data_IF_514326011926
#
_entry.id   IF_514326011926
#
_cell.length_a   1.000
_cell.length_b   1.000
_cell.length_c   1.000
_cell.angle_alpha   90.00
_cell.angle_beta   90.00
_cell.angle_gamma   90.00
#
_symmetry.space_group_name_H-M   'P 1'
#
loop_
_entity.id
_entity.type
_entity.pdbx_description
1 polymer ?
#
# COMPACT_ATOMS: atom_id res chain seq x y z
N UNK A 1 -5.04 7.13 -6.12
CA UNK A 1 -3.77 6.73 -6.08
C UNK A 1 -2.25 7.08 -6.46
N UNK A 2 -2.66 7.86 -7.60
CA UNK A 2 -1.03 8.56 -7.98
C UNK A 2 -0.70 9.96 -7.03
N UNK A 3 -1.66 10.50 -6.20
CA UNK A 3 -1.43 11.64 -5.12
C UNK A 3 -0.44 11.17 -4.12
N UNK A 4 -1.54 9.92 -3.73
CA UNK A 4 -0.46 8.89 -2.48
C UNK A 4 0.55 8.48 -2.80
N UNK A 5 1.26 8.23 -4.15
CA UNK A 5 2.33 8.07 -4.60
C UNK A 5 3.63 8.84 -4.85
N UNK A 6 2.89 10.18 -5.77
CA UNK A 6 3.96 11.38 -5.59
C UNK A 6 4.04 12.27 -4.58
N UNK A 7 3.73 11.73 -3.45
CA UNK A 7 3.94 12.31 -2.34
C UNK A 7 4.99 11.34 -1.30
N UNK A 8 4.61 10.12 -1.74
CA UNK A 8 5.57 9.03 -1.23
C UNK A 8 7.27 9.18 -1.80
N UNK A 9 7.02 9.71 -3.31
CA UNK A 9 8.12 9.66 -4.00
C UNK A 9 9.02 11.06 -3.83
N UNK A 10 7.98 12.31 -3.44
CA UNK A 10 8.72 13.76 -3.37
C UNK A 10 9.42 12.83 -2.08
N UNK A 11 8.95 12.62 -1.02
CA UNK A 11 9.67 11.58 -0.03
C UNK A 11 10.53 10.98 0.01
N UNK A 12 10.90 10.80 -1.21
CA UNK A 12 12.57 10.11 -1.70
C UNK A 12 12.50 8.17 -1.30
N UNK A 13 11.14 7.94 -1.11
CA UNK A 13 10.52 6.06 -1.30
C UNK A 13 10.66 6.12 -2.83
N UNK A 14 10.56 4.82 -3.02
CA UNK A 14 10.67 4.00 -4.52
C UNK A 14 8.97 3.97 -4.30
N UNK A 15 8.52 3.45 -4.98
CA UNK A 15 7.14 2.85 -5.12
C UNK A 15 6.87 1.66 -5.89
N UNK A 16 7.06 0.31 -5.16
CA UNK A 16 6.90 -0.86 -5.99
C UNK A 16 5.49 -1.24 -6.60
N UNK A 17 4.93 -1.68 -7.58
CA UNK A 17 3.56 -1.73 -8.00
C UNK A 17 3.44 -3.43 -8.12
N UNK A 18 3.47 -4.35 -7.28
CA UNK A 18 3.26 -5.77 -8.04
C UNK A 18 1.66 -5.96 -7.89
N UNK A 19 1.64 -7.35 -8.94
CA UNK A 19 0.62 -7.28 -10.02
C UNK A 19 0.17 -9.02 -9.85
N UNK A 20 -0.85 -9.34 -9.60
CA UNK A 20 -1.19 -11.04 -10.18
C UNK A 20 -2.05 -11.13 -11.36
N UNK A 21 -2.50 -9.99 -12.11
CA UNK A 21 -3.01 -10.53 -13.32
C UNK A 21 -2.72 -9.60 -14.33
N UNK A 22 -3.14 -9.66 -15.88
CA UNK A 22 -3.23 -9.04 -16.60
C UNK A 22 -3.79 -7.57 -16.26
N UNK A 23 -4.61 -7.49 -15.82
CA UNK A 23 -5.89 -6.05 -15.47
C UNK A 23 -5.40 -5.51 -14.95
N UNK A 24 -4.69 -6.16 -13.41
CA UNK A 24 -3.56 -5.26 -12.88
C UNK A 24 -1.76 -5.17 -13.23
N UNK A 25 -1.55 -5.62 -14.04
CA UNK A 25 -0.41 -4.80 -14.82
C UNK A 25 -0.63 -3.95 -15.48
N UNK A 26 -1.88 -3.73 -16.52
CA UNK A 26 -2.16 -2.78 -17.23
C UNK A 26 -2.61 -1.59 -16.34
N UNK A 27 -3.03 -1.53 -14.76
CA UNK A 27 -3.32 -0.74 -13.88
C UNK A 27 -2.08 -0.19 -12.92
N UNK A 28 -1.18 -0.98 -12.44
CA UNK A 28 0.21 -0.52 -12.57
C UNK A 28 1.17 0.27 -13.28
N UNK A 29 0.75 -0.15 -14.56
CA UNK A 29 1.46 0.40 -15.67
C UNK A 29 0.83 1.76 -15.83
N UNK A 30 -0.38 2.29 -16.03
CA UNK A 30 -0.68 3.31 -15.67
C UNK A 30 -0.56 4.27 -14.54
N UNK A 31 -0.74 3.63 -13.27
CA UNK A 31 -0.62 4.35 -11.97
C UNK A 31 1.38 4.82 -12.34
N UNK A 32 2.10 4.20 -12.62
CA UNK A 32 3.50 4.15 -13.05
C UNK A 32 4.11 5.26 -13.44
N UNK A 33 3.22 5.26 -15.11
CA UNK A 33 3.26 6.57 -16.17
C UNK A 33 3.74 8.50 -15.46
N UNK A 34 4.77 8.85 -15.46
CA UNK A 34 4.96 9.96 -15.06
C UNK A 34 5.78 9.83 -13.51
N UNK A 35 6.10 8.79 -13.10
CA UNK A 35 6.51 9.07 -11.78
C UNK A 35 8.02 8.15 -11.72
N UNK A 36 8.83 8.94 -11.78
CA UNK A 36 10.48 8.13 -11.86
C UNK A 36 10.86 7.43 -10.68
N UNK A 37 10.26 7.23 -10.11
CA UNK A 37 10.60 6.37 -8.33
C UNK A 37 9.28 5.36 -8.85
N UNK A 38 8.39 5.29 -9.58
CA UNK A 38 7.97 4.07 -9.85
C UNK A 38 8.50 2.78 -10.45
N UNK A 39 7.98 1.71 -9.37
CA UNK A 39 8.89 0.73 -10.21
C UNK A 39 7.68 -0.49 -10.62
N UNK A 40 7.18 -1.32 -11.91
CA UNK A 40 6.58 -1.97 -12.05
C UNK A 40 7.36 -3.40 -12.32
N UNK A 41 7.51 -4.11 -11.14
CA UNK A 41 8.71 -5.04 -11.06
C UNK A 41 7.66 -6.15 -12.16
N UNK A 42 8.47 -7.12 -12.74
CA UNK A 42 8.08 -8.26 -13.88
C UNK A 42 6.65 -9.17 -12.99
N UNK A 43 6.47 -10.46 -13.65
CA UNK A 43 5.73 -11.30 -12.65
C UNK A 43 6.63 -11.65 -11.44
N UNK A 44 6.01 -11.98 -9.76
CA UNK A 44 6.76 -12.35 -8.82
C UNK A 44 5.51 -13.48 -8.62
N UNK A 45 6.58 -14.55 -8.01
CA UNK A 45 5.76 -15.56 -7.38
C UNK A 45 5.44 -15.34 -5.78
N UNK A 46 4.99 -15.76 -5.06
CA UNK A 46 4.20 -16.04 -4.09
C UNK A 46 5.48 -15.23 -2.73
N UNK A 47 6.45 -16.18 -3.33
CA UNK A 47 7.62 -16.33 -2.57
C UNK A 47 8.56 -15.12 -2.16
N UNK A 48 8.46 -14.66 -4.14
CA UNK A 48 9.17 -13.58 -4.01
C UNK A 48 8.46 -11.76 -3.95
N UNK A 49 6.86 -12.06 -3.89
CA UNK A 49 5.69 -11.03 -3.41
C UNK A 49 6.32 -11.12 -1.53
N UNK A 50 6.62 -12.37 -1.06
CA UNK A 50 6.50 -12.25 0.85
C UNK A 50 8.03 -11.31 0.53
N UNK A 51 8.91 -11.57 0.15
CA UNK A 51 10.58 -11.23 0.43
C UNK A 51 10.38 -9.75 0.26
N UNK A 52 9.29 -8.94 -1.33
CA UNK A 52 9.43 -7.84 -1.21
C UNK A 52 8.19 -7.23 -0.05
N UNK A 53 7.64 -7.71 0.45
CA UNK A 53 6.57 -6.99 1.39
C UNK A 53 7.23 -7.17 2.95
N UNK A 54 8.10 -8.12 3.48
CA UNK A 54 8.89 -7.79 4.47
C UNK A 54 9.90 -6.90 4.33
N UNK A 55 10.26 -6.32 3.04
CA UNK A 55 11.36 -5.63 3.42
C UNK A 55 11.05 -4.50 2.66
N UNK A 56 9.59 -3.74 2.97
CA UNK A 56 9.26 -2.90 2.29
C UNK A 56 9.17 -1.97 3.94
N UNK A 57 9.28 -0.25 3.61
CA UNK A 57 8.81 0.33 4.76
C UNK A 57 7.91 0.51 5.20
N UNK A 58 6.42 0.14 3.98
CA UNK A 58 4.92 0.34 4.31
C UNK A 58 4.63 -0.19 2.98
N UNK A 59 3.49 -0.27 3.60
CA UNK A 59 2.56 -0.89 2.44
C UNK A 59 1.21 -0.85 2.68
N UNK A 60 0.40 -0.20 1.06
CA UNK A 60 -0.83 0.26 1.39
C UNK A 60 -1.09 -0.49 0.25
N UNK A 61 -2.68 -1.02 0.41
CA UNK A 61 -3.00 -1.67 -0.61
C UNK A 61 -4.52 -1.57 0.06
N UNK A 62 -5.62 -2.09 -1.09
CA UNK A 62 -7.21 -2.26 -0.58
C UNK A 62 -7.41 -3.76 -0.15
N UNK A 63 -8.34 -4.46 0.24
CA UNK A 63 -8.68 -5.61 0.65
C UNK A 63 -8.24 -6.75 -0.19
N UNK A 64 -6.82 -7.31 -0.32
CA UNK A 64 -6.44 -8.07 -0.85
C UNK A 64 -5.45 -9.33 -0.81
N UNK A 65 -4.88 -10.12 -0.87
CA UNK A 65 -4.40 -11.24 -0.61
C UNK A 65 -2.93 -10.34 0.20
N UNK A 66 -2.06 -9.84 -0.87
CA UNK A 66 -1.03 -9.09 -0.88
C UNK A 66 -1.30 -8.31 0.34
N UNK A 67 -1.93 -7.35 0.92
CA UNK A 67 -2.43 -6.49 1.47
C UNK A 67 -2.58 -6.86 3.12
N UNK A 68 -2.96 -8.54 3.25
CA UNK A 68 -2.82 -8.88 4.39
C UNK A 68 -1.68 -10.09 4.57
N UNK A 69 -1.12 -10.40 3.52
CA UNK A 69 0.07 -11.33 3.37
C UNK A 69 1.18 -9.70 4.27
N UNK A 70 1.15 -8.57 3.84
CA UNK A 70 2.12 -7.40 4.71
C UNK A 70 2.13 -7.66 6.24
N UNK A 71 0.56 -7.20 6.23
CA UNK A 71 -0.17 -7.32 7.48
C UNK A 71 0.72 -8.59 8.95
N UNK A 72 0.47 -9.57 8.11
CA UNK A 72 0.76 -11.26 8.73
C UNK A 72 2.52 -11.12 8.63
N UNK A 73 3.27 -10.76 7.75
CA UNK A 73 4.39 -10.17 7.91
C UNK A 73 5.07 -9.24 8.95
N UNK A 74 4.43 -8.45 9.44
CA UNK A 74 4.99 -7.92 9.95
C UNK A 74 5.48 -6.51 9.56
N UNK A 75 4.96 -6.29 8.16
CA UNK A 75 5.14 -4.93 7.68
C UNK A 75 4.31 -3.95 8.40
N UNK A 76 4.90 -2.97 8.09
CA UNK A 76 3.69 -1.52 8.38
C UNK A 76 2.81 -1.42 7.42
N UNK A 77 1.12 -1.72 7.87
CA UNK A 77 -0.10 -1.71 6.80
C UNK A 77 -0.67 -0.94 6.66
N UNK A 78 -1.06 -0.36 5.62
CA UNK A 78 -2.29 0.61 5.41
C UNK A 78 -3.18 0.02 4.50
N UNK A 79 -4.75 -0.60 4.70
CA UNK A 79 -5.62 -1.31 4.15
C UNK A 79 -6.85 -0.54 4.10
N UNK A 80 -6.91 -0.57 2.66
CA UNK A 80 -8.24 0.72 2.44
C UNK A 80 -9.60 -0.22 1.78
N UNK A 81 -10.55 0.23 2.70
CA UNK A 81 -11.66 -0.46 2.71
C UNK A 81 -12.85 -0.13 2.33
N UNK A 82 -13.29 -0.63 0.99
CA UNK A 82 -14.56 0.54 0.10
C UNK A 82 -15.65 0.00 -0.56
N UNK A 83 -15.36 -1.68 0.36
CA UNK A 83 -16.67 -2.34 -0.38
C UNK A 83 -16.60 -3.89 0.51
N UNK A 84 -16.09 -3.84 1.14
CA UNK A 84 -15.65 -5.20 2.62
C UNK A 84 -15.57 -4.48 3.79
N UNK A 85 -16.17 -4.59 4.74
CA UNK A 85 -15.89 -4.39 6.44
C UNK A 85 -15.25 -4.74 7.17
N UNK A 86 -14.59 -3.37 7.43
CA UNK A 86 -12.73 -3.48 8.18
C UNK A 86 -13.00 -4.15 9.28
N UNK A 87 -13.91 -4.53 10.19
CA UNK A 87 -13.74 -4.97 11.74
C UNK A 87 -14.26 -6.27 10.96
N UNK A 88 -14.36 -7.04 10.42
CA UNK A 88 -14.24 -8.73 9.71
C UNK A 88 -12.68 -8.95 9.06
N UNK A 89 -12.74 -7.91 8.30
CA UNK A 89 -11.40 -8.13 7.03
C UNK A 89 -9.92 -7.34 7.38
N UNK A 90 -10.12 -6.52 8.95
CA UNK A 90 -9.02 -5.72 8.61
C UNK A 90 -7.80 -5.84 9.26
N UNK A 91 -6.88 -5.37 8.99
CA UNK A 91 -5.37 -5.71 9.62
C UNK A 91 -5.14 -4.75 10.90
N UNK A 92 -5.78 -4.16 11.79
CA UNK A 92 -5.18 -3.87 12.53
C UNK A 92 -4.75 -4.38 13.97
N UNK A 93 -5.55 -5.75 13.69
CA UNK A 93 -5.24 -6.87 15.12
C UNK A 93 -4.76 -7.77 14.74
N UNK A 94 -3.72 -7.68 13.25
CA UNK A 94 -3.01 -8.42 12.97
C UNK A 94 -1.21 -7.55 13.33
N UNK A 95 -0.74 -8.50 14.52
CA UNK A 95 0.34 -7.62 14.96
C UNK A 95 1.02 -6.33 15.13
N UNK A 96 -0.64 -5.51 15.37
CA UNK A 96 0.03 -4.09 16.03
C UNK A 96 0.53 -3.42 14.66
N UNK A 97 0.72 -3.81 13.63
CA UNK A 97 1.31 -3.12 12.66
C UNK A 97 0.49 -2.38 11.58
N UNK A 98 -0.50 -3.01 11.38
CA UNK A 98 -1.84 -2.51 10.36
C UNK A 98 -2.78 -1.59 10.82
N UNK A 99 -3.14 -0.61 9.88
CA UNK A 99 -4.15 0.68 9.90
C UNK A 99 -5.54 0.05 8.48
N UNK A 100 -6.58 0.38 9.05
CA UNK A 100 -7.66 0.10 8.62
C UNK A 100 -8.18 2.05 8.24
N UNK A 101 -9.06 2.22 7.62
CA UNK A 101 -9.15 2.91 6.53
C UNK A 101 -10.59 2.89 5.92
N UNK A 102 -11.39 3.62 5.72
CA UNK A 102 -12.50 3.39 5.25
C UNK A 102 -13.59 2.07 5.63
N UNK A 103 -14.77 2.29 5.05
CA UNK A 103 -15.92 1.66 5.46
C UNK A 103 -16.34 1.32 4.11
N UNK A 104 -17.81 0.11 4.48
CA UNK A 104 -18.31 -0.24 3.11
C UNK A 104 -19.11 1.44 3.04
N UNK A 105 -18.82 1.76 1.59
CA UNK A 105 -19.31 2.59 0.76
C UNK A 105 -18.64 3.87 1.40
N UNK A 106 -17.41 3.89 2.14
CA UNK A 106 -17.14 5.25 2.86
C UNK A 106 -15.01 5.40 1.88
N UNK A 107 -14.87 5.90 0.89
CA UNK A 107 -13.51 5.94 0.05
C UNK A 107 -12.44 6.86 1.15
N UNK A 108 -11.81 6.47 1.96
CA UNK A 108 -10.50 6.98 2.34
C UNK A 108 -10.33 8.26 1.65
N UNK A 109 -10.37 9.46 1.76
CA UNK A 109 -9.48 10.85 1.51
C UNK A 109 -7.82 10.12 1.33
N UNK A 110 -7.48 11.16 0.20
CA UNK A 110 -5.50 11.34 -0.18
C UNK A 110 -5.26 11.40 1.11
N UNK A 111 -5.39 12.66 2.03
CA UNK A 111 -5.41 13.10 3.05
C UNK A 111 -5.03 12.05 4.42
N UNK A 112 -6.33 11.26 4.50
CA UNK A 112 -6.48 10.49 5.06
C UNK A 112 -5.07 9.24 5.29
N UNK A 113 -5.26 8.62 4.22
CA UNK A 113 -3.83 7.69 3.70
C UNK A 113 -2.51 8.68 4.06
N UNK A 114 -2.22 9.89 3.28
CA UNK A 114 -1.41 10.38 3.65
C UNK A 114 -0.83 10.42 5.28
N UNK A 115 -1.99 11.03 6.23
CA UNK A 115 -1.63 11.27 7.47
C UNK A 115 -1.24 9.61 7.86
N UNK A 116 -2.01 8.73 7.48
CA UNK A 116 -1.86 7.49 8.43
C UNK A 116 -0.52 6.99 8.00
N UNK A 117 0.13 7.04 6.76
CA UNK A 117 1.67 6.75 5.98
C UNK A 117 2.64 7.82 6.86
N UNK A 118 2.00 8.84 7.32
CA UNK A 118 2.94 10.10 7.69
C UNK A 118 3.54 9.11 8.83
N UNK A 119 2.85 8.72 10.27
CA UNK A 119 2.72 8.34 11.18
C UNK A 119 3.65 7.26 11.70
N UNK A 120 4.21 6.60 10.07
CA UNK A 120 4.74 5.18 9.89
C UNK A 120 6.00 5.30 9.63
N UNK A 121 6.19 5.99 8.44
CA UNK A 121 7.44 6.24 7.44
C UNK A 121 8.28 7.61 8.39
N UNK A 122 7.97 7.88 9.70
CA UNK A 122 8.97 9.07 10.19
C UNK A 122 9.14 9.80 8.95
N UNK A 123 8.24 10.40 7.89
CA UNK A 123 8.35 11.66 6.85
C UNK A 123 8.41 12.73 7.89
N UNK A 124 9.58 13.06 8.21
CA UNK A 124 10.34 14.37 8.42
C UNK A 124 9.45 15.82 7.92
N UNK A 125 9.18 16.40 8.01
CA UNK A 125 8.63 17.71 7.46
C UNK A 125 9.85 18.03 6.91
N UNK A 126 10.17 18.20 5.30
CA UNK A 126 11.07 18.92 4.74
C UNK A 126 11.26 20.28 5.23
N UNK A 127 11.68 20.70 5.63
CA UNK A 127 11.79 22.11 6.05
C UNK A 127 11.60 23.15 4.91
#
# INVERSE_FOLDING_TARGET
>A
WRAVMDACSHAGFAIVLPWGSAAEEARSRRLAEGNANAVLPAWLSLSEVGTLLSNAALAIGVDTGFTHLAAALGTPTIALFTVTDPRRHGVESTGGHGRDLGDIGTIPSVDDVLRAAGGRLRLSPRC
#
